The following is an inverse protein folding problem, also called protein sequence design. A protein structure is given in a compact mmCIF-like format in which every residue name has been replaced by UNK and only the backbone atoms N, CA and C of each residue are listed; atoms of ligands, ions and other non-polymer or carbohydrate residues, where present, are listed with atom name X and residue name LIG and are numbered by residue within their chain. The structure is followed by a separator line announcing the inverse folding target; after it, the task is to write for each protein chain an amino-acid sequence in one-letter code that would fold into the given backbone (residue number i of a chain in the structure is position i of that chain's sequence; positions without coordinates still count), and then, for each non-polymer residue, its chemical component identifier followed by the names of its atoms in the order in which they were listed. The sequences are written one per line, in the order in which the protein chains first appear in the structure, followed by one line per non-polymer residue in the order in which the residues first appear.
data_IF_003626630890
#
_entry.id   IF_003626630890
#
_cell.length_a   1.000
_cell.length_b   1.000
_cell.length_c   1.000
_cell.angle_alpha   90.00
_cell.angle_beta   90.00
_cell.angle_gamma   90.00
#
_symmetry.space_group_name_H-M   'P 1'
#
loop_
_entity.id
_entity.type
_entity.pdbx_description
1 polymer ?
#
# COMPACT_ATOMS: atom_id res chain seq x y z
N UNK A 1 -35.66 -20.69 17.92
CA UNK A 1 -34.70 -20.52 16.90
C UNK A 1 -33.50 -20.21 17.70
N UNK A 2 -32.72 -21.36 17.08
CA UNK A 2 -31.27 -21.22 16.89
C UNK A 2 -30.57 -20.60 15.98
N UNK A 3 -29.85 -19.81 16.80
CA UNK A 3 -28.65 -18.86 15.86
C UNK A 3 -27.76 -20.15 15.75
N UNK A 4 -27.68 -19.59 14.30
CA UNK A 4 -26.20 -20.54 13.56
C UNK A 4 -25.12 -19.47 14.22
N UNK A 5 -24.23 -19.99 15.17
CA UNK A 5 -23.07 -19.05 15.46
C UNK A 5 -22.50 -19.47 14.23
N UNK A 6 -21.61 -18.49 13.46
CA UNK A 6 -20.68 -18.32 12.50
C UNK A 6 -19.43 -19.16 12.99
N UNK A 7 -19.38 -19.81 12.62
CA UNK A 7 -18.00 -21.14 12.84
C UNK A 7 -16.61 -20.31 12.82
N UNK A 8 -15.71 -20.24 13.40
CA UNK A 8 -14.43 -19.62 12.71
C UNK A 8 -13.77 -20.45 11.15
N UNK A 9 -13.42 -19.29 10.38
CA UNK A 9 -12.80 -19.77 9.26
C UNK A 9 -11.89 -21.32 9.39
N UNK A 10 -11.28 -21.50 10.45
CA UNK A 10 -10.47 -22.29 10.34
C UNK A 10 -10.80 -23.63 10.58
N UNK A 11 -12.28 -23.55 11.74
CA UNK A 11 -12.88 -24.60 12.01
C UNK A 11 -13.68 -25.33 10.43
N UNK A 12 -13.85 -24.06 9.95
CA UNK A 12 -14.63 -24.53 8.75
C UNK A 12 -13.92 -25.35 8.04
N UNK A 13 -12.89 -25.07 7.48
CA UNK A 13 -11.93 -25.45 6.81
C UNK A 13 -11.51 -26.78 7.05
N UNK A 14 -11.06 -27.08 9.12
CA UNK A 14 -10.72 -28.22 9.17
C UNK A 14 -11.92 -29.39 9.25
N UNK A 15 -13.05 -28.42 9.38
CA UNK A 15 -14.61 -29.89 9.13
C UNK A 15 -14.72 -29.98 7.42
N UNK A 16 -14.23 -29.48 6.45
CA UNK A 16 -14.25 -29.78 5.38
C UNK A 16 -12.73 -31.02 5.15
N UNK A 17 -11.59 -30.44 5.47
CA UNK A 17 -10.92 -31.77 5.52
C UNK A 17 -11.57 -32.94 6.16
N UNK A 18 -12.22 -33.15 7.28
CA UNK A 18 -12.93 -34.16 7.70
C UNK A 18 -13.78 -35.02 7.17
N UNK A 19 -15.08 -34.18 6.69
CA UNK A 19 -17.00 -34.73 5.62
C UNK A 19 -15.99 -35.05 4.35
N UNK A 20 -14.85 -35.30 4.19
CA UNK A 20 -14.02 -35.71 2.63
C UNK A 20 -13.90 -37.27 3.24
N UNK A 21 -13.96 -37.10 4.45
CA UNK A 21 -13.30 -39.06 4.61
C UNK A 21 -15.05 -39.75 4.66
N UNK A 22 -15.95 -40.29 3.58
CA UNK A 22 -16.63 -41.09 3.62
C UNK A 22 -16.39 -42.23 3.98
N UNK A 23 -17.20 -43.04 4.88
CA UNK A 23 -16.98 -44.62 5.70
C UNK A 23 -16.66 -45.64 4.47
N UNK A 24 -16.57 -44.79 2.67
CA UNK A 24 -15.93 -46.21 1.89
C UNK A 24 -14.39 -45.68 1.88
N UNK A 25 -13.46 -46.96 1.87
CA UNK A 25 -12.38 -47.37 2.18
C UNK A 25 -11.78 -47.08 0.28
N UNK A 26 -12.06 -45.65 0.02
CA UNK A 26 -11.18 -45.32 -1.19
C UNK A 26 -9.87 -44.16 -0.78
N UNK A 27 -8.94 -44.67 -0.39
CA UNK A 27 -7.96 -43.41 0.34
C UNK A 27 -7.23 -42.91 -0.73
N UNK A 28 -8.12 -41.83 -1.36
CA UNK A 28 -8.43 -40.41 -2.09
C UNK A 28 -6.65 -40.06 -1.32
N UNK A 29 -5.85 -39.79 -1.92
CA UNK A 29 -4.41 -39.26 -1.71
C UNK A 29 -4.93 -38.25 -1.97
N UNK A 30 -4.94 -37.13 -1.21
CA UNK A 30 -5.10 -35.84 -0.42
C UNK A 30 -3.79 -35.05 -1.32
N UNK A 31 -3.62 -35.07 -2.54
CA UNK A 31 -2.57 -34.20 -2.67
C UNK A 31 -2.37 -33.17 -2.24
N UNK A 32 -0.92 -32.88 -1.22
CA UNK A 32 -0.76 -31.57 -0.51
C UNK A 32 -0.97 -30.82 -1.64
N UNK A 33 -1.48 -29.23 -1.30
CA UNK A 33 -1.41 -28.51 -2.16
C UNK A 33 -0.38 -27.75 -2.56
N UNK A 34 0.22 -27.53 -3.98
CA UNK A 34 1.80 -27.27 -4.09
C UNK A 34 1.76 -26.11 -3.33
N UNK A 35 3.07 -25.87 -2.77
CA UNK A 35 3.85 -25.17 -1.95
C UNK A 35 3.12 -23.62 -2.34
N UNK A 36 2.98 -22.97 -3.38
CA UNK A 36 2.29 -22.38 -3.97
C UNK A 36 1.25 -21.50 -2.94
N UNK A 37 0.06 -22.60 -3.38
CA UNK A 37 -1.19 -22.82 -2.52
C UNK A 37 -1.16 -22.75 -1.53
N UNK A 38 -0.12 -23.52 -0.78
CA UNK A 38 0.01 -23.33 1.11
C UNK A 38 -0.05 -22.18 1.70
N UNK A 39 1.26 -21.44 0.55
CA UNK A 39 1.44 -19.98 1.00
C UNK A 39 0.78 -18.86 1.15
N UNK A 40 0.16 -19.15 0.01
CA UNK A 40 -1.63 -18.00 -0.65
C UNK A 40 -2.30 -18.30 0.41
N UNK A 41 -2.77 -19.58 1.03
CA UNK A 41 -3.59 -19.89 1.97
C UNK A 41 -2.92 -18.91 2.89
N UNK A 42 -1.65 -19.43 3.83
CA UNK A 42 -1.10 -18.82 4.93
C UNK A 42 -1.54 -17.07 5.21
N UNK A 43 -1.15 -16.53 3.60
CA UNK A 43 -0.76 -15.77 3.66
C UNK A 43 -2.32 -14.80 3.77
N UNK A 44 -2.80 -14.99 2.89
CA UNK A 44 -4.60 -15.28 3.24
C UNK A 44 -5.34 -15.00 4.18
N UNK A 45 -4.75 -16.43 4.59
CA UNK A 45 -5.23 -16.10 6.84
C UNK A 45 -4.95 -15.24 7.86
N UNK A 46 -3.81 -14.76 7.05
CA UNK A 46 -3.07 -14.04 8.31
C UNK A 46 -3.47 -12.54 7.97
N UNK A 47 -3.32 -11.98 6.64
CA UNK A 47 -3.83 -10.67 6.26
C UNK A 47 -4.83 -10.44 5.69
N UNK A 48 -5.58 -11.16 5.03
CA UNK A 48 -6.92 -10.80 4.46
C UNK A 48 -8.04 -11.13 5.36
N UNK A 49 -7.82 -10.76 5.70
CA UNK A 49 -8.81 -10.50 7.00
C UNK A 49 -10.10 -11.91 6.99
N UNK A 50 -9.99 -12.32 7.60
CA UNK A 50 -10.95 -13.35 7.74
C UNK A 50 -12.00 -13.42 6.82
N UNK A 51 -12.57 -12.90 7.05
CA UNK A 51 -14.09 -12.29 6.48
C UNK A 51 -14.30 -11.71 4.74
N UNK A 52 -13.43 -11.21 4.55
CA UNK A 52 -12.99 -11.15 3.60
C UNK A 52 -12.04 -11.78 2.76
N UNK A 53 -11.66 -12.40 3.21
CA UNK A 53 -10.65 -13.19 2.89
C UNK A 53 -11.12 -14.07 2.24
N UNK A 54 -11.70 -14.61 3.35
CA UNK A 54 -12.28 -16.06 3.07
C UNK A 54 -12.64 -16.28 1.67
N UNK A 55 -13.16 -15.30 1.37
CA UNK A 55 -14.03 -15.71 0.41
C UNK A 55 -13.61 -15.27 -1.00
N UNK A 56 -12.38 -14.59 -0.56
CA UNK A 56 -11.34 -14.42 -1.87
C UNK A 56 -10.29 -15.44 -1.32
N UNK A 57 -10.11 -15.85 -0.35
CA UNK A 57 -9.22 -16.59 -0.74
C UNK A 57 -9.72 -18.37 -0.71
N UNK A 58 -10.94 -18.89 -0.63
CA UNK A 58 -11.25 -19.95 -0.59
C UNK A 58 -11.62 -20.06 -2.97
N UNK A 59 -11.98 -18.61 -3.07
CA UNK A 59 -11.95 -18.74 -4.60
C UNK A 59 -10.53 -17.93 -5.83
N UNK A 60 -9.37 -18.10 -5.25
CA UNK A 60 -8.39 -17.25 -5.48
C UNK A 60 -7.84 -18.39 -6.29
N UNK A 61 -7.51 -18.79 -7.47
CA UNK A 61 -6.90 -19.69 -8.52
C UNK A 61 -5.83 -19.12 -9.05
N UNK A 62 -5.30 -18.13 -8.51
CA UNK A 62 -4.16 -17.66 -8.59
C UNK A 62 -3.86 -16.65 -10.35
N UNK A 63 -5.20 -16.87 -11.09
CA UNK A 63 -5.61 -16.36 -12.02
C UNK A 63 -6.14 -15.20 -12.46
N UNK A 64 -5.95 -13.81 -12.40
CA UNK A 64 -4.73 -13.21 -12.89
C UNK A 64 -3.79 -13.35 -11.51
N UNK A 65 -2.55 -13.88 -11.47
CA UNK A 65 -1.53 -13.54 -10.79
C UNK A 65 -1.87 -11.97 -9.94
N UNK A 66 -1.12 -12.16 -8.48
CA UNK A 66 -0.65 -10.33 -8.40
C UNK A 66 0.35 -9.75 -8.81
N UNK A 67 0.29 -8.74 -10.01
CA UNK A 67 1.26 -8.99 -10.69
C UNK A 67 1.81 -7.45 -10.38
N UNK A 68 0.77 -6.75 -10.06
CA UNK A 68 1.28 -4.87 -9.97
C UNK A 68 2.27 -4.84 -8.97
N UNK A 69 2.17 -5.61 -7.54
CA UNK A 69 3.05 -5.12 -6.58
C UNK A 69 4.85 -5.81 -6.85
N UNK A 70 4.56 -7.07 -7.47
CA UNK A 70 5.79 -7.71 -8.02
C UNK A 70 6.60 -6.80 -8.72
N UNK A 71 5.87 -6.25 -9.95
CA UNK A 71 6.34 -5.39 -11.11
C UNK A 71 6.85 -4.13 -10.66
N UNK A 72 5.97 -3.21 -9.84
CA UNK A 72 6.50 -2.01 -9.09
C UNK A 72 7.76 -2.33 -8.45
N UNK A 73 7.59 -3.68 -7.54
CA UNK A 73 9.27 -3.77 -6.64
C UNK A 73 10.41 -4.19 -7.99
N UNK A 74 10.14 -4.77 -8.72
CA UNK A 74 11.06 -5.32 -9.62
C UNK A 74 11.96 -3.65 -10.88
N UNK A 75 10.47 -2.62 -10.48
CA UNK A 75 11.05 -1.41 -11.49
C UNK A 75 11.96 -1.10 -10.34
N UNK A 76 11.23 -0.71 -8.77
CA UNK A 76 12.33 0.10 -8.19
C UNK A 76 13.34 -0.78 -7.85
N UNK A 77 13.69 -1.92 -7.61
CA UNK A 77 14.79 -2.30 -7.84
C UNK A 77 15.86 -2.22 -8.79
N UNK A 78 15.43 -2.11 -10.17
CA UNK A 78 16.37 -1.60 -10.98
C UNK A 78 16.17 -0.65 -11.41
N UNK A 79 16.00 0.40 -11.17
CA UNK A 79 15.92 2.17 -11.27
C UNK A 79 17.11 1.95 -9.68
N UNK A 80 17.10 1.58 -9.00
CA UNK A 80 18.18 2.14 -7.41
C UNK A 80 19.33 1.18 -8.18
N UNK A 81 19.61 0.14 -8.51
CA UNK A 81 20.70 -0.91 -9.03
C UNK A 81 21.37 -0.03 -9.82
N UNK A 82 20.55 0.61 -10.62
CA UNK A 82 21.09 1.54 -12.07
C UNK A 82 21.51 2.15 -11.08
N UNK A 83 21.09 3.17 -10.61
CA UNK A 83 21.90 4.47 -10.39
C UNK A 83 22.66 4.28 -9.02
N UNK A 84 22.80 3.07 -8.32
CA UNK A 84 23.97 3.17 -7.35
C UNK A 84 24.97 2.56 -7.89
N UNK A 85 24.80 2.19 -9.38
CA UNK A 85 26.38 1.66 -10.23
C UNK A 85 26.56 3.37 -10.75
N UNK A 86 25.39 3.77 -11.32
CA UNK A 86 26.28 5.22 -11.66
C UNK A 86 26.29 6.00 -10.75
N UNK A 87 26.26 6.32 -9.92
CA UNK A 87 26.73 7.39 -8.41
C UNK A 87 28.06 6.47 -7.95
N UNK A 88 28.47 5.07 -8.58
CA UNK A 88 29.53 4.83 -7.49
C UNK A 88 29.37 4.15 -6.22
N UNK A 89 28.14 3.03 -5.62
CA UNK A 89 28.44 3.47 -3.97
C UNK A 89 27.16 3.67 -3.80
N UNK A 90 26.51 2.71 -2.10
CA UNK A 90 25.27 3.22 -2.09
C UNK A 90 25.38 3.14 -0.77
N UNK A 91 24.71 4.06 0.68
CA UNK A 91 25.12 3.53 1.73
C UNK A 91 23.63 3.64 2.31
N UNK A 92 23.22 3.83 3.51
CA UNK A 92 21.75 3.64 4.19
C UNK A 92 20.85 4.73 3.51
N UNK A 93 21.49 5.67 3.42
CA UNK A 93 20.67 7.04 3.66
C UNK A 93 20.83 7.65 1.86
N UNK A 94 22.08 7.14 1.39
CA UNK A 94 22.06 7.95 0.16
C UNK A 94 23.03 7.19 -0.70
N UNK A 95 23.63 7.93 -2.20
CA UNK A 95 23.16 8.94 -2.69
C UNK A 95 22.40 9.40 -3.13
N UNK A 96 21.32 10.48 -3.05
CA UNK A 96 20.26 10.82 -4.19
C UNK A 96 20.49 11.05 -5.42
N UNK A 97 19.71 10.61 -6.07
CA UNK A 97 20.11 10.88 -7.69
C UNK A 97 19.44 12.28 -8.07
N UNK A 98 19.98 13.62 -7.94
CA UNK A 98 19.38 14.90 -7.61
C UNK A 98 19.24 15.28 -9.19
N UNK A 99 19.89 14.64 -9.95
CA UNK A 99 20.32 14.97 -11.45
C UNK A 99 19.26 14.42 -12.53
N UNK A 100 18.25 13.22 -11.68
CA UNK A 100 17.65 12.26 -12.79
C UNK A 100 16.69 13.07 -13.10
N UNK A 101 15.96 12.94 -14.13
CA UNK A 101 14.89 13.09 -14.88
C UNK A 101 13.52 12.75 -13.96
N UNK A 102 13.71 11.88 -13.18
CA UNK A 102 12.59 11.11 -12.50
C UNK A 102 12.46 11.96 -11.17
N UNK A 103 12.99 12.41 -10.05
CA UNK A 103 13.02 13.05 -9.17
C UNK A 103 11.95 14.10 -9.20
N UNK A 104 11.12 14.55 -8.04
CA UNK A 104 10.48 15.80 -8.05
C UNK A 104 11.01 16.76 -7.42
N UNK A 105 10.88 17.76 -8.20
CA UNK A 105 11.50 18.99 -7.72
C UNK A 105 10.87 20.15 -7.90
N UNK A 106 10.76 21.04 -7.37
CA UNK A 106 10.08 22.21 -7.07
C UNK A 106 10.39 23.17 -8.15
N UNK A 107 11.60 23.26 -8.57
CA UNK A 107 11.84 24.25 -9.48
C UNK A 107 10.93 23.63 -11.12
N UNK A 108 10.97 22.12 -11.20
CA UNK A 108 10.60 21.79 -12.44
C UNK A 108 9.39 21.09 -12.32
N UNK A 109 8.72 22.06 -12.04
CA UNK A 109 6.44 21.53 -11.82
C UNK A 109 6.22 21.05 -13.30
N UNK A 110 6.57 21.51 -14.26
CA UNK A 110 5.84 21.71 -15.86
C UNK A 110 6.22 20.49 -16.26
N UNK A 111 7.97 19.70 -15.51
CA UNK A 111 7.81 18.42 -16.19
C UNK A 111 6.95 17.57 -15.14
N UNK A 112 5.59 17.74 -15.95
CA UNK A 112 4.33 16.76 -14.98
C UNK A 112 4.69 15.31 -14.11
N UNK A 113 5.52 14.63 -15.26
CA UNK A 113 5.71 12.97 -15.25
C UNK A 113 6.72 13.07 -13.77
N UNK A 114 7.33 14.06 -13.49
CA UNK A 114 7.54 14.27 -11.79
C UNK A 114 6.84 13.45 -11.08
N UNK A 115 5.82 14.36 -11.35
CA UNK A 115 4.74 13.92 -10.16
C UNK A 115 4.54 12.82 -9.87
N UNK A 116 4.30 11.36 -10.63
CA UNK A 116 4.43 10.17 -10.56
C UNK A 116 5.78 9.52 -10.40
N UNK A 117 6.71 9.77 -11.18
CA UNK A 117 7.85 8.75 -11.65
C UNK A 117 9.09 9.08 -10.33
N UNK A 118 8.72 10.01 -9.65
CA UNK A 118 9.59 10.08 -8.23
C UNK A 118 9.62 8.71 -7.30
N UNK A 119 8.32 8.09 -7.69
CA UNK A 119 8.11 6.96 -6.86
C UNK A 119 9.14 5.93 -7.12
N UNK A 120 9.94 5.91 -7.88
CA UNK A 120 10.97 4.60 -8.50
C UNK A 120 12.32 5.08 -7.83
N UNK A 121 12.52 6.33 -7.47
CA UNK A 121 13.92 6.63 -6.88
C UNK A 121 13.72 6.21 -5.32
N UNK A 122 14.58 6.36 -4.74
CA UNK A 122 15.41 6.12 -3.21
C UNK A 122 16.17 6.81 -2.97
N UNK A 123 16.51 6.99 -1.76
CA UNK A 123 17.39 7.62 -1.10
C UNK A 123 18.15 6.58 0.04
N UNK A 124 19.16 5.92 -0.53
CA UNK A 124 19.35 4.52 -0.03
C UNK A 124 18.94 3.43 0.35
N UNK A 125 19.95 2.42 0.55
CA UNK A 125 19.33 0.88 0.86
C UNK A 125 18.18 0.72 1.82
N UNK A 126 18.39 2.12 3.09
CA UNK A 126 17.53 1.80 4.04
C UNK A 126 16.33 2.16 3.53
N UNK A 127 16.03 3.33 2.78
CA UNK A 127 14.85 3.90 2.66
C UNK A 127 14.05 2.45 1.66
N UNK A 128 14.78 2.37 0.59
CA UNK A 128 14.69 1.23 -0.46
C UNK A 128 13.97 0.30 0.54
N UNK A 129 14.39 -0.72 1.68
CA UNK A 129 14.13 -1.21 2.06
C UNK A 129 12.83 -1.73 3.05
N UNK A 130 12.96 -0.35 4.04
CA UNK A 130 11.58 -0.13 4.27
C UNK A 130 10.19 0.11 3.61
N UNK A 131 10.54 0.69 2.13
CA UNK A 131 9.39 0.96 1.24
C UNK A 131 9.26 -0.90 0.77
N UNK A 132 9.81 -1.42 0.14
CA UNK A 132 9.98 -2.77 -0.59
C UNK A 132 9.16 -3.83 0.86
N UNK A 133 9.66 -3.73 1.88
CA UNK A 133 9.45 -4.42 2.84
C UNK A 133 7.48 -4.28 3.08
N UNK A 134 7.33 -3.03 3.34
CA UNK A 134 5.60 -2.84 3.50
C UNK A 134 4.69 -2.45 2.52
N UNK A 135 5.84 -2.49 1.25
CA UNK A 135 4.65 -3.15 0.32
C UNK A 135 4.37 -4.36 -0.21
N UNK A 136 5.73 -5.55 -0.14
CA UNK A 136 5.19 -6.82 -0.05
C UNK A 136 4.64 -6.89 0.47
N UNK A 137 4.73 -6.91 1.89
CA UNK A 137 4.13 -7.67 3.22
C UNK A 137 2.33 -7.09 3.57
N UNK A 138 2.26 -5.77 2.85
CA UNK A 138 0.56 -5.18 3.08
C UNK A 138 0.31 -5.06 1.91
N UNK A 139 0.74 -4.98 0.41
CA UNK A 139 0.22 -4.54 -0.79
C UNK A 139 -0.11 -5.79 -1.66
N UNK A 140 0.87 -6.85 -1.52
CA UNK A 140 0.82 -8.33 -1.71
C UNK A 140 -0.57 -8.86 -1.36
N UNK A 141 -0.52 -9.29 -0.23
CA UNK A 141 -2.00 -9.62 0.23
C UNK A 141 -3.11 -9.28 0.17
N UNK A 142 -2.86 -7.29 0.03
CA UNK A 142 -4.41 -6.66 -0.31
C UNK A 142 -4.37 -6.91 -1.84
N UNK A 143 -3.78 -7.08 -2.78
CA UNK A 143 -3.56 -7.24 -4.90
C UNK A 143 -4.30 -8.94 -4.14
N UNK A 144 -4.00 -9.43 -3.75
CA UNK A 144 -4.63 -10.74 -3.82
C UNK A 144 -5.91 -11.02 -3.74
N UNK A 145 -6.57 -10.40 -3.11
CA UNK A 145 -7.91 -9.93 -2.04
C UNK A 145 -8.56 -9.12 -3.45
N UNK A 146 -7.72 -8.25 -3.43
CA UNK A 146 -8.86 -6.85 -4.40
C UNK A 146 -8.69 -6.81 -6.08
N UNK A 147 -7.38 -7.56 -6.14
CA UNK A 147 -6.93 -7.75 -7.65
C UNK A 147 -6.21 -6.44 -8.07
N UNK A 148 -5.18 -6.51 -8.86
CA UNK A 148 -4.05 -6.04 -9.38
C UNK A 148 -4.47 -4.23 -9.49
N UNK A 149 -5.77 -4.22 -10.18
CA UNK A 149 -5.99 -3.08 -11.06
C UNK A 149 -6.54 -1.98 -9.66
N UNK A 150 -7.21 -2.69 -8.54
CA UNK A 150 -7.69 -1.84 -7.59
C UNK A 150 -6.60 -1.20 -6.64
N UNK A 151 -5.78 -2.35 -6.75
CA UNK A 151 -4.21 -1.76 -5.71
C UNK A 151 -3.84 -1.05 -6.46
N UNK A 152 -3.37 -1.23 -7.59
CA UNK A 152 -2.79 0.01 -8.64
C UNK A 152 -3.15 1.70 -8.79
N UNK A 153 -4.24 1.37 -9.01
CA UNK A 153 -5.57 2.78 -8.73
C UNK A 153 -5.45 3.09 -7.03
N UNK A 154 -5.25 2.51 -6.23
CA UNK A 154 -5.20 3.14 -4.52
C UNK A 154 -3.37 3.49 -4.65
N UNK A 155 -2.63 2.81 -4.96
CA UNK A 155 -1.23 2.84 -5.17
C UNK A 155 -0.69 4.39 -5.55
N UNK A 156 -1.03 4.70 -6.72
CA UNK A 156 -0.75 5.76 -7.82
C UNK A 156 -1.87 6.50 -7.23
N UNK A 157 -3.07 6.58 -6.57
CA UNK A 157 -3.54 8.18 -6.07
C UNK A 157 -2.56 8.44 -4.91
N UNK A 158 -2.10 7.32 -4.18
CA UNK A 158 -1.44 7.68 -3.01
C UNK A 158 0.34 8.65 -3.36
N UNK A 159 0.82 7.91 -4.36
CA UNK A 159 2.00 8.67 -5.23
C UNK A 159 1.49 9.99 -5.88
N UNK A 160 0.47 9.90 -6.40
CA UNK A 160 0.03 11.24 -6.79
C UNK A 160 0.25 12.23 -5.61
N UNK A 161 -0.95 11.75 -4.64
CA UNK A 161 -0.99 12.52 -3.74
C UNK A 161 -0.37 13.21 -2.75
N UNK A 162 0.86 12.25 -2.62
CA UNK A 162 2.28 12.92 -1.95
C UNK A 162 2.98 13.84 -2.77
N UNK A 163 3.25 14.11 -3.99
CA UNK A 163 4.09 14.95 -4.46
C UNK A 163 2.92 16.09 -4.54
N UNK A 164 2.02 16.03 -5.11
CA UNK A 164 0.72 17.29 -5.24
C UNK A 164 0.74 18.00 -3.84
N UNK A 165 0.68 17.17 -2.66
CA UNK A 165 0.56 17.69 -1.01
C UNK A 165 1.85 18.55 -1.00
N UNK A 166 3.36 17.73 -0.90
CA UNK A 166 3.79 17.98 -0.99
C UNK A 166 4.82 19.81 -1.93
N UNK A 167 3.68 19.56 -3.02
CA UNK A 167 4.34 20.96 -4.01
C UNK A 167 3.22 21.77 -3.10
N UNK A 168 1.98 21.59 -1.95
CA UNK A 168 1.41 22.42 -1.74
C UNK A 168 1.97 23.10 -0.24
N UNK A 169 2.23 22.02 0.42
CA UNK A 169 2.74 22.24 2.29
C UNK A 169 4.24 22.34 2.20
N UNK A 170 4.94 21.68 1.70
CA UNK A 170 6.51 21.55 1.92
C UNK A 170 7.16 22.03 0.44
N UNK A 171 7.06 22.86 -0.06
CA UNK A 171 7.17 23.54 -1.04
C UNK A 171 8.51 23.53 -2.06
N UNK A 172 9.61 23.81 -0.57
CA UNK A 172 11.18 23.39 -1.01
C UNK A 172 11.84 21.82 -1.30
N UNK A 173 11.08 21.20 -1.34
CA UNK A 173 11.32 19.95 -0.61
C UNK A 173 11.87 18.97 -2.07
N UNK A 174 12.79 18.23 -2.65
CA UNK A 174 12.37 17.22 -3.60
C UNK A 174 12.38 16.10 -3.12
N UNK A 175 11.67 15.61 -4.05
CA UNK A 175 10.95 13.98 -3.49
C UNK A 175 11.58 12.72 -4.20
N UNK A 176 11.69 11.89 -3.63
CA UNK A 176 12.08 10.67 -3.88
C UNK A 176 11.27 9.53 -3.18
N UNK A 177 10.69 8.40 -4.06
CA UNK A 177 10.33 7.43 -2.63
C UNK A 177 9.29 6.95 -3.08
N UNK A 178 8.70 5.57 -2.92
CA UNK A 178 7.50 5.25 -3.08
C UNK A 178 6.71 4.88 -2.09
N UNK A 179 6.61 6.08 -1.10
CA UNK A 179 6.18 6.10 0.21
C UNK A 179 4.78 6.69 -0.03
N UNK A 180 4.68 7.34 -0.67
CA UNK A 180 3.02 7.92 -0.79
C UNK A 180 2.52 6.65 -1.18
N UNK A 181 2.78 5.80 -2.36
CA UNK A 181 1.82 4.72 -2.39
C UNK A 181 1.87 3.65 -1.57
N UNK A 182 3.09 3.37 -0.84
CA UNK A 182 3.35 2.96 0.72
C UNK A 182 2.21 3.05 1.76
N UNK A 183 2.29 4.54 2.04
CA UNK A 183 1.24 4.44 2.96
C UNK A 183 -0.43 4.77 2.49
N UNK A 184 -0.09 4.75 1.24
CA UNK A 184 -1.89 4.71 0.20
C UNK A 184 -2.34 2.94 0.86
N UNK A 185 -1.12 2.37 0.71
CA UNK A 185 -1.46 0.81 1.06
C UNK A 185 -1.55 0.65 2.48
N UNK A 186 -1.28 0.89 3.24
CA UNK A 186 -1.26 1.19 4.63
C UNK A 186 -2.48 1.46 5.29
N UNK A 187 -2.44 2.74 4.39
CA UNK A 187 -3.99 3.20 4.62
C UNK A 187 -5.11 2.55 4.46
N UNK A 188 -5.06 2.16 3.11
CA UNK A 188 -6.51 0.76 2.55
C UNK A 188 -6.70 0.28 3.41
N UNK A 189 -5.52 -0.55 4.20
CA UNK A 189 -5.54 -1.79 4.51
C UNK A 189 -6.08 -1.04 6.50
N UNK A 190 -5.89 -0.29 6.54
CA UNK A 190 -6.24 0.78 7.88
C UNK A 190 -7.68 0.12 8.00
N UNK A 191 -8.43 1.28 6.70
CA UNK A 191 -9.55 0.90 6.50
C UNK A 191 -10.77 -0.11 6.31
N UNK A 192 -10.25 -0.93 5.95
CA UNK A 192 -10.12 -2.61 5.33
C UNK A 192 -10.48 -3.33 7.44
N UNK A 193 -9.30 -3.29 7.82
CA UNK A 193 -9.45 -3.42 9.08
C UNK A 193 -10.59 -3.09 9.97
N UNK A 194 -11.02 -1.51 9.70
CA UNK A 194 -11.75 -0.80 11.18
C UNK A 194 -13.19 -0.88 10.37
N UNK A 195 -13.21 -1.24 9.05
CA UNK A 195 -14.94 -1.52 8.85
C UNK A 195 -14.99 -2.90 8.67
N UNK A 196 -13.99 -4.16 9.00
CA UNK A 196 -14.39 -5.00 9.24
C UNK A 196 -13.93 -5.85 10.71
N UNK A 197 -13.84 -5.32 11.52
CA UNK A 197 -12.98 -5.41 12.51
C UNK A 197 -14.24 -6.56 13.43
N UNK A 198 -15.20 -6.31 13.83
CA UNK A 198 -15.75 -7.16 14.07
C UNK A 198 -16.05 -9.02 13.55
N UNK A 199 -15.63 -8.68 12.47
CA UNK A 199 -15.09 -10.23 11.35
C UNK A 199 -13.88 -10.56 11.54
N UNK A 200 -12.65 -9.69 11.73
CA UNK A 200 -11.11 -10.75 11.69
C UNK A 200 -10.89 -10.91 12.82
N UNK A 201 -9.97 -11.98 12.78
CA UNK A 201 -9.20 -12.46 13.98
C UNK A 201 -8.36 -11.43 13.93
N UNK A 202 -7.48 -10.97 15.44
CA UNK A 202 -6.74 -10.55 15.74
C UNK A 202 -6.74 -8.89 15.05
N UNK A 203 -7.87 -8.31 15.04
CA UNK A 203 -7.56 -7.04 14.47
C UNK A 203 -7.07 -5.82 15.29
N UNK A 204 -7.24 -6.02 16.77
CA UNK A 204 -6.42 -5.51 17.32
C UNK A 204 -4.37 -5.24 17.27
N UNK A 205 -4.61 -6.15 17.00
CA UNK A 205 -2.70 -6.98 16.44
C UNK A 205 -2.43 -6.00 15.34
N UNK A 206 -3.56 -6.34 14.55
CA UNK A 206 -3.29 -5.70 12.77
C UNK A 206 -3.56 -4.03 13.68
N UNK A 207 -4.17 -3.44 14.09
CA UNK A 207 -4.10 -1.91 14.26
C UNK A 207 -2.68 -1.64 14.70
N UNK A 208 -2.24 -2.29 15.81
CA UNK A 208 -1.11 -2.14 16.54
C UNK A 208 0.47 -2.04 15.54
N UNK A 209 0.60 -3.45 14.99
CA UNK A 209 1.13 -3.25 13.66
C UNK A 209 1.31 -2.12 12.66
N UNK A 210 -0.19 -1.57 12.24
CA UNK A 210 -0.22 -0.54 11.41
C UNK A 210 0.47 0.81 12.33
N UNK A 211 0.19 1.08 13.13
CA UNK A 211 0.66 1.90 13.83
C UNK A 211 1.90 2.16 14.30
N UNK A 212 2.83 1.03 14.63
CA UNK A 212 3.93 1.02 14.85
C UNK A 212 4.62 1.15 13.46
N UNK A 213 4.57 0.47 12.53
CA UNK A 213 4.95 0.46 10.87
C UNK A 213 5.13 2.10 10.82
N UNK A 214 3.73 2.99 11.34
CA UNK A 214 3.88 4.24 10.78
C UNK A 214 4.47 5.05 11.61
N UNK A 215 4.49 4.79 13.05
CA UNK A 215 5.21 5.58 13.67
C UNK A 215 6.79 5.46 13.57
N UNK A 216 7.44 4.38 13.75
CA UNK A 216 8.59 4.33 13.20
C UNK A 216 9.06 4.71 12.20
N UNK A 217 8.30 4.81 10.78
CA UNK A 217 9.04 5.61 9.52
C UNK A 217 8.66 7.16 10.02
N UNK A 218 7.41 7.51 10.22
CA UNK A 218 7.53 8.87 10.82
C UNK A 218 8.56 9.66 11.85
N UNK A 219 8.58 8.74 12.77
CA UNK A 219 9.89 8.69 13.86
C UNK A 219 11.27 8.81 12.98
N UNK A 220 11.75 8.12 11.99
CA UNK A 220 12.74 7.98 11.20
C UNK A 220 12.74 9.29 10.21
N UNK A 221 11.74 9.85 9.66
CA UNK A 221 11.51 10.97 8.35
C UNK A 221 11.80 12.29 9.77
N UNK A 222 11.49 12.43 10.88
CA UNK A 222 11.50 13.64 11.45
C UNK A 222 13.06 13.76 11.49
N UNK A 223 13.61 12.20 12.51
CA UNK A 223 15.12 12.36 12.84
C UNK A 223 15.98 12.81 11.81
N UNK A 224 15.70 12.14 10.37
CA UNK A 224 16.40 12.59 9.06
C UNK A 224 16.25 14.16 8.93
N UNK A 225 15.20 14.61 8.98
CA UNK A 225 14.95 15.88 8.96
C UNK A 225 15.97 16.66 9.70
N UNK A 226 15.41 16.43 10.92
CA UNK A 226 16.37 17.73 11.62
C UNK A 226 17.41 17.25 12.25
N UNK A 227 18.21 15.94 12.54
CA UNK A 227 18.95 15.47 13.51
C UNK A 227 20.48 15.41 12.41
N UNK A 228 19.76 15.11 11.43
CA UNK A 228 21.11 15.13 10.18
C UNK A 228 21.75 15.99 9.85
N UNK A 229 23.43 15.64 9.94
CA UNK A 229 23.68 16.70 9.65
C UNK A 229 24.42 17.66 8.91
N UNK A 230 23.99 16.88 7.64
CA UNK A 230 24.09 17.27 6.38
C UNK A 230 23.20 17.10 5.49
N UNK A 231 23.05 18.94 5.38
CA UNK A 231 21.91 19.19 4.29
C UNK A 231 21.46 18.85 3.00
N UNK A 232 20.96 17.74 2.61
CA UNK A 232 20.53 16.98 1.57
C UNK A 232 18.87 16.80 1.14
N UNK A 233 17.80 16.49 0.12
CA UNK A 233 16.77 16.13 0.21
C UNK A 233 15.97 14.92 1.36
N UNK A 234 15.65 15.87 1.61
CA UNK A 234 14.57 14.98 3.14
C UNK A 234 13.77 14.55 2.79
N UNK A 235 13.41 13.20 3.42
CA UNK A 235 12.12 12.56 3.43
C UNK A 235 11.17 13.49 3.65
N UNK A 236 9.45 13.27 3.05
CA UNK A 236 9.11 14.57 2.85
C UNK A 236 7.67 13.71 3.92
N UNK A 237 7.74 13.83 4.84
CA UNK A 237 6.58 12.99 6.08
C UNK A 237 4.88 14.11 5.50
N UNK A 238 5.27 15.25 4.55
CA UNK A 238 3.82 15.52 4.08
C UNK A 238 3.19 14.08 2.99
N UNK A 239 4.76 14.15 2.43
CA UNK A 239 3.73 12.81 0.91
C UNK A 239 3.15 11.68 1.87
N UNK A 240 3.98 11.29 2.97
CA UNK A 240 3.35 10.13 3.90
C UNK A 240 1.93 10.66 4.59
N UNK A 241 1.90 11.59 4.81
CA UNK A 241 0.31 12.11 5.41
C UNK A 241 -0.52 11.99 4.43
N UNK A 242 -0.14 12.80 3.36
CA UNK A 242 -1.35 12.69 1.70
C UNK A 242 -1.62 11.66 1.17
N UNK A 243 -0.30 10.94 0.80
CA UNK A 243 -0.67 9.46 0.42
C UNK A 243 -1.29 8.96 1.65
N UNK A 244 -1.65 8.71 2.69
CA UNK A 244 -2.39 8.13 3.27
C UNK A 244 -3.51 8.32 3.50
N UNK A 245 -4.18 9.66 3.37
CA UNK A 245 -5.18 10.31 3.41
C UNK A 245 -5.84 10.21 1.54
N UNK A 246 -5.02 9.61 0.74
CA UNK A 246 -5.63 9.15 -0.43
C UNK A 246 -5.38 7.92 -0.30
N UNK A 247 -5.27 7.01 0.34
CA UNK A 247 -5.03 5.46 0.78
C UNK A 247 -6.40 5.43 0.96
N UNK A 248 -6.73 6.14 2.48
CA UNK A 248 -8.03 5.75 2.97
C UNK A 248 -9.67 6.52 2.20
N UNK A 249 -9.07 7.55 1.00
CA UNK A 249 -10.34 7.90 0.48
C UNK A 249 -10.93 6.73 -0.86
N UNK A 250 -9.39 6.71 -1.72
CA UNK A 250 -9.38 5.67 -2.85
C UNK A 250 -9.60 4.73 -2.41
N UNK A 251 -9.00 4.29 -1.08
CA UNK A 251 -9.49 2.59 -0.80
C UNK A 251 -10.85 2.30 -0.52
N UNK A 252 -12.02 3.82 0.20
CA UNK A 252 -13.20 3.15 0.26
C UNK A 252 -13.91 3.31 -0.89
N UNK A 253 -13.05 3.97 -1.95
CA UNK A 253 -13.81 3.66 -3.39
C UNK A 253 -13.78 2.64 -4.21
N UNK A 254 -12.32 2.09 -4.16
CA UNK A 254 -12.43 0.92 -5.34
C UNK A 254 -11.96 -0.09 -4.76
N UNK A 255 -11.46 -0.24 -3.20
CA UNK A 255 -11.57 -2.12 -2.87
C UNK A 255 -13.16 -2.51 -2.70
N UNK A 256 -13.19 -3.91 -2.89
CA UNK A 256 -14.21 -4.57 -2.17
C UNK A 256 -14.45 -4.57 -1.21
N UNK A 257 -15.88 -4.48 -0.70
CA UNK A 257 -16.97 -3.96 0.67
C UNK A 257 -17.89 -5.66 0.69
N UNK A 258 -17.47 -6.01 1.65
CA UNK A 258 -18.03 -7.31 1.21
C UNK A 258 -19.90 -7.17 1.77
N UNK A 259 -19.89 -5.83 2.90
CA UNK A 259 -21.36 -5.80 3.21
C UNK A 259 -22.15 -4.54 2.92
N UNK A 260 -22.84 -4.54 1.91
CA UNK A 260 -23.22 -2.61 1.09
C UNK A 260 -24.58 -2.26 2.41
N UNK A 261 -24.66 -1.16 3.04
CA UNK A 261 -25.07 -0.34 3.84
C UNK A 261 -25.08 0.70 2.98
N UNK A 262 -26.22 1.57 3.61
CA UNK A 262 -26.77 3.16 3.32
C UNK A 262 -25.70 4.17 3.69
N UNK A 263 -25.02 3.48 4.83
CA UNK A 263 -24.20 4.52 4.84
C UNK A 263 -22.58 4.36 4.19
N UNK A 264 -22.57 3.55 4.28
CA UNK A 264 -21.13 3.05 2.96
C UNK A 264 -21.20 3.87 1.91
N UNK A 265 -23.02 4.00 1.13
CA UNK A 265 -22.30 4.65 -0.17
C UNK A 265 -22.36 6.45 0.02
N UNK A 266 -23.15 6.85 1.49
CA UNK A 266 -22.54 8.23 1.45
C UNK A 266 -21.12 8.44 1.77
N UNK A 267 -20.40 7.54 2.82
CA UNK A 267 -19.11 7.68 2.56
C UNK A 267 -18.07 7.73 1.57
N UNK A 268 -18.64 6.80 0.96
CA UNK A 268 -18.44 6.59 -0.73
C UNK A 268 -18.63 8.08 -1.63
N UNK A 269 -19.22 8.24 -1.17
CA UNK A 269 -19.45 10.08 -2.05
C UNK A 269 -18.71 10.93 -1.52
N UNK A 270 -18.58 11.56 0.08
CA UNK A 270 -17.56 11.82 0.80
C UNK A 270 -16.07 11.46 0.42
N UNK A 271 -16.03 11.04 0.18
CA UNK A 271 -14.24 10.00 -0.24
C UNK A 271 -14.13 10.56 -1.52
N UNK A 272 -14.88 10.48 -2.24
CA UNK A 272 -14.92 10.94 -3.79
C UNK A 272 -14.33 12.55 -3.62
N UNK A 273 -15.41 13.18 -2.76
CA UNK A 273 -15.45 14.52 -3.07
C UNK A 273 -14.40 15.23 -2.25
N UNK A 274 -13.62 14.58 -1.38
CA UNK A 274 -12.77 14.87 -0.55
C UNK A 274 -11.10 14.76 -1.18
N UNK A 275 -11.17 13.46 -1.89
CA UNK A 275 -10.24 13.10 -3.28
C UNK A 275 -10.10 14.20 -4.16
N UNK A 276 -11.10 14.71 -4.85
CA UNK A 276 -11.55 15.75 -5.79
C UNK A 276 -10.91 16.70 -5.73
N UNK A 277 -11.63 16.94 -4.27
CA UNK A 277 -11.32 18.54 -4.12
C UNK A 277 -9.93 19.09 -3.56
N UNK A 278 -9.06 17.86 -3.06
CA UNK A 278 -7.64 18.12 -2.74
C UNK A 278 -7.05 18.02 -3.94
N UNK A 279 -7.21 17.37 -4.97
CA UNK A 279 -6.57 16.78 -6.16
C UNK A 279 -6.27 18.29 -6.87
N UNK A 280 -7.93 18.86 -7.18
CA UNK A 280 -8.09 20.25 -7.48
C UNK A 280 -7.59 21.03 -7.12
N UNK A 281 -7.77 21.27 -6.15
CA UNK A 281 -7.06 22.82 -4.75
C UNK A 281 -5.56 22.61 -5.29
N UNK A 282 -4.76 21.67 -5.41
CA UNK A 282 -3.15 20.75 -5.20
C UNK A 282 -2.72 21.63 -6.97
N UNK A 283 -3.61 20.87 -8.09
CA UNK A 283 -2.95 21.83 -9.42
C UNK A 283 -3.68 23.25 -9.22
N UNK A 284 -4.68 23.77 -9.20
CA UNK A 284 -4.94 25.01 -9.27
C UNK A 284 -3.83 25.90 -8.58
N UNK A 285 -3.38 25.55 -7.58
CA UNK A 285 -2.41 26.26 -6.33
C UNK A 285 -0.99 26.44 -7.19
N UNK A 286 -0.61 25.20 -7.49
CA UNK A 286 0.64 24.52 -8.41
C UNK A 286 0.40 25.71 -9.84
N UNK A 287 -0.60 26.09 -10.45
CA UNK A 287 -0.98 26.55 -11.64
C UNK A 287 -0.56 28.01 -11.64
N UNK A 288 -1.50 28.11 -10.62
CA UNK A 288 -2.10 29.98 -10.53
C UNK A 288 -1.38 30.77 -8.94
N UNK A 289 -0.21 29.85 -8.32
CA UNK A 289 0.80 30.81 -7.54
C UNK A 289 2.10 31.29 -7.74
N UNK A 290 2.09 32.85 -8.01
CA UNK A 290 2.77 33.75 -8.69
C UNK A 290 3.91 32.85 -8.07
N UNK A 291 4.58 32.80 -6.68
CA UNK A 291 5.71 32.20 -5.67
C UNK A 291 6.30 31.45 -6.65
N UNK A 292 5.94 30.33 -7.25
CA UNK A 292 6.21 29.52 -7.88
C UNK A 292 7.49 29.81 -9.08
N UNK A 293 8.65 29.33 -9.09
CA UNK A 293 9.21 29.75 -10.15
C UNK A 293 8.69 28.93 -11.58
#
# INVERSE_FOLDING_TARGET
MTGKRSRSFKCAVHHRDREVCSENDFHVLVQEPPLFRRMVRIIADEFXXXXXXXXXXDHYTCCPPPLFVLLITLIELAFFTYYTVAMGGVNPSGPVPIDSVFIYRPDKRLEVWRFLFYMVLHAGWLHLLFNLLVQVLVGLPLEMVHGSLRIGVVYMAGVLAGSLGTSVFDTEVYLVGASGGVYALLAAHLANVLLNYNNMEFGIVRLIGIFVVASADVGFAVYDRYAAEQPGPSVSYVAHLTGALAGLTIGLLVLKNFEQKLHEQLMWWVALGVYAACTIFAILFNVFNPGYP
#
